data_IF_447779303653
#
_entry.id   IF_447779303653
#
_cell.length_a   1.000
_cell.length_b   1.000
_cell.length_c   1.000
_cell.angle_alpha   90.00
_cell.angle_beta   90.00
_cell.angle_gamma   90.00
#
_symmetry.space_group_name_H-M   'P 1'
#
loop_
_entity.id
_entity.type
_entity.pdbx_description
1 polymer ?
#
# COMPACT_ATOMS: atom_id res chain seq x y z
N UNK A 1 -9.30 -3.49 2.60
CA UNK A 1 -8.97 -2.83 1.63
C UNK A 1 -8.81 -1.53 1.87
N UNK A 2 -7.68 -1.10 1.28
CA UNK A 2 -7.65 0.39 1.84
C UNK A 2 -7.47 1.16 -0.01
N UNK A 3 -8.50 1.91 -0.48
CA UNK A 3 -8.48 2.86 -1.87
C UNK A 3 -7.86 4.05 -1.90
N UNK A 4 -7.17 4.26 -2.58
CA UNK A 4 -6.72 5.72 -2.83
C UNK A 4 -6.46 6.29 -4.09
N UNK A 5 -6.66 7.67 -4.60
CA UNK A 5 -6.57 8.03 -5.13
C UNK A 5 -5.32 9.27 -4.98
N UNK A 6 -4.07 8.67 -5.31
CA UNK A 6 -2.98 10.54 -5.30
C UNK A 6 -3.12 10.93 -6.90
N UNK A 7 -2.90 12.53 -6.37
CA UNK A 7 -2.96 12.86 -7.89
C UNK A 7 -1.94 14.45 -7.13
N UNK A 8 -0.75 14.10 -8.29
CA UNK A 8 0.86 15.10 -8.39
C UNK A 8 0.19 16.23 -8.94
N UNK A 9 0.42 17.29 -8.70
CA UNK A 9 -0.10 18.69 -9.64
C UNK A 9 1.40 19.28 -10.04
N UNK A 10 2.19 18.76 -10.91
CA UNK A 10 2.85 19.70 -11.42
C UNK A 10 2.65 20.87 -12.59
N UNK A 11 2.60 21.87 -12.21
CA UNK A 11 2.27 23.32 -12.90
C UNK A 11 0.83 22.81 -13.61
N UNK A 12 1.09 22.51 -15.13
CA UNK A 12 0.05 22.72 -16.13
C UNK A 12 -0.30 21.06 -16.07
N UNK A 13 0.61 20.39 -16.01
CA UNK A 13 0.34 18.88 -16.13
C UNK A 13 0.29 18.37 -14.35
N UNK A 14 -0.72 17.42 -14.77
CA UNK A 14 -0.97 16.42 -13.06
C UNK A 14 -0.97 14.67 -13.85
N UNK A 15 -0.17 14.17 -12.74
CA UNK A 15 -0.31 12.69 -12.84
C UNK A 15 -1.56 12.27 -11.97
N UNK A 16 -1.86 11.02 -12.27
CA UNK A 16 -3.23 10.40 -11.16
C UNK A 16 -2.25 8.77 -11.16
N UNK A 17 -2.43 8.63 -9.88
CA UNK A 17 -2.07 7.46 -9.74
C UNK A 17 -3.33 6.97 -8.35
N UNK A 18 -3.73 5.48 -9.08
CA UNK A 18 -4.90 4.98 -8.18
C UNK A 18 -4.85 3.72 -7.88
N UNK A 19 -4.63 3.23 -6.04
CA UNK A 19 -3.97 1.49 -6.01
C UNK A 19 -5.63 1.59 -4.88
N UNK A 20 -5.29 0.19 -4.30
CA UNK A 20 -6.32 -0.78 -3.91
C UNK A 20 -5.03 -1.60 -3.05
N UNK A 21 -5.00 -0.75 -1.98
CA UNK A 21 -3.97 -1.78 -1.13
C UNK A 21 -4.36 -2.41 0.27
N UNK A 22 -3.88 -3.69 0.61
CA UNK A 22 -3.89 -4.43 1.55
C UNK A 22 -2.88 -4.78 2.54
N UNK A 23 -2.67 -4.28 3.35
CA UNK A 23 -1.44 -4.47 4.67
C UNK A 23 -1.90 -5.57 5.69
N UNK A 24 -1.05 -6.35 6.26
CA UNK A 24 -1.40 -7.57 7.10
C UNK A 24 -0.43 -7.44 8.27
N UNK A 25 -0.21 -7.29 8.86
CA UNK A 25 0.61 -8.20 10.22
C UNK A 25 1.21 -8.94 10.75
N UNK A 26 2.33 -9.39 11.21
CA UNK A 26 2.29 -10.56 12.34
C UNK A 26 2.95 -10.28 13.36
N UNK A 27 2.22 -10.33 14.30
CA UNK A 27 2.89 -9.66 15.63
C UNK A 27 3.55 -10.93 16.16
N UNK A 28 4.65 -10.55 17.48
CA UNK A 28 5.86 -11.60 18.05
C UNK A 28 4.90 -12.45 19.17
N UNK A 29 3.37 -11.85 19.35
CA UNK A 29 2.54 -12.75 20.56
C UNK A 29 1.18 -12.87 20.01
N UNK A 30 0.71 -13.56 20.25
CA UNK A 30 -1.04 -14.07 19.97
C UNK A 30 -1.76 -13.68 21.37
N UNK A 31 -1.32 -13.15 22.26
CA UNK A 31 -1.90 -12.41 23.47
C UNK A 31 -3.75 -12.06 23.49
N UNK A 32 -4.31 -11.01 22.44
CA UNK A 32 -5.02 -10.87 21.85
C UNK A 32 -6.53 -12.13 21.26
N UNK A 33 -5.94 -13.53 20.99
CA UNK A 33 -6.26 -14.53 20.24
C UNK A 33 -6.75 -15.53 21.68
N UNK A 34 -5.27 -15.35 23.01
CA UNK A 34 -5.25 -16.55 23.64
C UNK A 34 -6.37 -15.48 25.29
N UNK A 35 -5.89 -14.29 25.72
CA UNK A 35 -6.15 -14.20 26.41
C UNK A 35 -7.19 -12.30 26.12
N UNK A 36 -7.47 -12.50 25.09
CA UNK A 36 -8.68 -11.33 25.01
C UNK A 36 -7.85 -9.69 24.95
N UNK A 37 -6.32 -9.91 25.38
CA UNK A 37 -5.40 -8.66 25.66
C UNK A 37 -4.89 -8.01 24.42
N UNK A 38 -5.80 -6.72 24.14
CA UNK A 38 -5.07 -6.25 22.61
C UNK A 38 -3.97 -5.09 22.53
N UNK A 39 -3.59 -5.52 23.92
CA UNK A 39 -2.34 -3.93 23.83
C UNK A 39 -1.21 -3.70 23.04
N UNK A 40 -0.99 -4.78 22.44
CA UNK A 40 -0.41 -4.98 21.39
C UNK A 40 -0.69 -4.48 19.84
N UNK A 41 -2.11 -4.69 20.26
CA UNK A 41 -2.59 -4.95 18.91
C UNK A 41 -2.78 -3.23 17.90
N UNK A 42 -2.35 -2.97 17.00
CA UNK A 42 -2.32 -1.97 16.15
C UNK A 42 -3.62 -2.03 14.89
N UNK A 43 -4.50 -1.03 15.23
CA UNK A 43 -6.20 -1.15 14.95
C UNK A 43 -5.55 -1.14 13.71
N UNK A 44 -6.98 -1.68 13.15
CA UNK A 44 -6.86 -2.05 11.20
C UNK A 44 -7.28 -0.56 10.73
N UNK A 45 -7.86 0.64 11.82
CA UNK A 45 -7.76 1.92 11.35
C UNK A 45 -7.07 2.92 10.93
N UNK A 46 -5.93 2.62 12.40
CA UNK A 46 -4.57 2.84 12.45
C UNK A 46 -3.82 2.80 11.17
N UNK A 47 -3.69 1.68 10.83
CA UNK A 47 -3.30 0.67 9.08
C UNK A 47 -3.71 1.47 8.23
N UNK A 48 -4.94 1.67 8.15
CA UNK A 48 -5.21 2.73 6.94
C UNK A 48 -5.23 4.09 6.97
N UNK A 49 -5.17 5.05 8.06
CA UNK A 49 -4.52 5.98 8.47
C UNK A 49 -3.25 6.59 8.28
N UNK A 50 -2.75 5.40 8.29
CA UNK A 50 -0.97 5.36 7.86
C UNK A 50 -0.50 5.20 6.77
N UNK A 51 -1.44 4.47 5.70
CA UNK A 51 -1.31 4.13 4.28
C UNK A 51 -1.46 5.50 3.37
N UNK A 52 -2.81 6.63 4.48
CA UNK A 52 -3.07 7.44 3.15
C UNK A 52 -2.13 8.90 3.79
N UNK A 53 -1.40 8.63 5.21
CA UNK A 53 -0.70 9.56 5.57
C UNK A 53 1.18 9.64 4.36
N UNK A 54 1.22 8.09 4.51
CA UNK A 54 2.18 7.88 3.37
C UNK A 54 1.87 8.36 2.04
N UNK A 55 1.18 7.83 1.61
CA UNK A 55 0.67 8.49 0.43
C UNK A 55 0.59 9.69 0.38
N UNK A 56 0.29 10.52 1.12
CA UNK A 56 0.27 12.15 0.95
C UNK A 56 1.59 12.67 1.12
N UNK A 57 2.15 12.32 2.03
CA UNK A 57 4.09 12.88 2.40
C UNK A 57 4.64 12.12 1.68
N UNK A 58 5.36 11.08 1.15
CA UNK A 58 6.04 10.37 0.07
C UNK A 58 5.83 9.98 -1.38
N UNK A 59 4.03 10.51 -1.70
CA UNK A 59 4.02 10.25 -3.00
C UNK A 59 3.72 8.33 -3.22
N UNK A 60 3.28 8.23 -4.76
CA UNK A 60 3.21 7.07 -5.45
C UNK A 60 4.03 7.09 -6.42
N UNK A 61 5.36 7.30 -6.14
CA UNK A 61 5.98 6.62 -7.65
C UNK A 61 5.36 5.63 -8.58
N UNK A 62 5.73 4.29 -7.71
CA UNK A 62 5.94 3.56 -8.42
C UNK A 62 4.88 1.82 -6.95
N UNK A 63 4.61 1.32 -7.55
CA UNK A 63 3.41 0.15 -6.47
C UNK A 63 4.43 0.08 -5.31
N UNK A 64 5.78 -0.54 -6.42
CA UNK A 64 6.81 -1.08 -5.35
C UNK A 64 7.84 -0.31 -4.21
N UNK A 65 7.73 0.58 -4.77
CA UNK A 65 8.51 1.77 -3.81
C UNK A 65 7.23 2.11 -2.75
N UNK A 66 6.19 2.29 -3.14
CA UNK A 66 4.97 2.64 -2.35
C UNK A 66 4.81 1.28 -1.21
N UNK A 67 4.63 -0.24 -1.42
CA UNK A 67 4.65 -1.29 -0.68
C UNK A 67 5.68 -1.12 0.38
N UNK A 68 7.02 -1.21 -0.51
CA UNK A 68 8.54 -1.26 0.65
C UNK A 68 8.10 0.16 1.55
N UNK A 69 7.40 1.31 1.18
CA UNK A 69 7.48 2.69 2.38
C UNK A 69 6.66 1.95 2.92
N UNK A 70 5.85 1.69 3.45
CA UNK A 70 4.24 0.92 4.40
C UNK A 70 5.44 -0.42 5.17
N UNK A 71 5.86 -1.45 4.47
CA UNK A 71 6.14 -2.19 5.37
C UNK A 71 7.95 -1.66 5.87
N UNK A 72 8.82 -0.81 5.90
CA UNK A 72 8.98 0.09 6.60
C UNK A 72 9.19 0.40 7.68
N UNK A 73 7.82 1.56 7.21
CA UNK A 73 7.19 2.29 8.27
C UNK A 73 6.50 1.62 9.70
N UNK A 74 5.91 0.18 9.18
CA UNK A 74 5.62 -0.65 10.21
C UNK A 74 6.73 -1.51 10.92
N UNK A 75 7.49 -2.13 10.02
CA UNK A 75 8.77 -2.83 11.04
C UNK A 75 9.65 -1.72 12.03
N UNK A 76 10.01 -0.51 11.81
CA UNK A 76 10.50 0.38 11.77
C UNK A 76 9.62 0.77 13.09
N UNK A 77 8.27 1.09 13.24
CA UNK A 77 7.86 1.86 14.53
C UNK A 77 7.64 1.13 15.45
N UNK A 78 7.18 -0.20 15.30
CA UNK A 78 6.96 -1.26 16.34
C UNK A 78 7.51 -2.35 16.41
N UNK A 79 8.12 -2.76 17.78
CA UNK A 79 9.34 -3.65 17.71
C UNK A 79 8.61 -5.01 17.79
N UNK A 80 7.14 -5.26 18.24
CA UNK A 80 6.65 -6.12 18.30
C UNK A 80 5.86 -6.95 16.74
N UNK A 81 5.86 -6.02 15.86
CA UNK A 81 5.82 -6.48 14.37
C UNK A 81 6.96 -7.11 13.73
N UNK A 82 6.98 -8.45 13.78
CA UNK A 82 7.89 -9.39 13.37
C UNK A 82 8.06 -9.45 11.58
N UNK A 83 6.32 -9.60 10.65
CA UNK A 83 6.41 -8.96 9.32
C UNK A 83 5.29 -8.19 8.96
N UNK A 84 5.05 -8.14 7.72
CA UNK A 84 4.29 -6.86 6.79
C UNK A 84 4.33 -7.47 5.75
N UNK A 85 3.26 -8.28 5.50
CA UNK A 85 2.61 -7.95 4.08
C UNK A 85 2.25 -6.78 3.44
N UNK A 86 1.80 -6.46 2.40
CA UNK A 86 1.25 -5.16 1.10
C UNK A 86 1.47 -5.59 0.35
N UNK A 87 -0.24 -5.73 -0.11
CA UNK A 87 -0.90 -5.89 -1.25
C UNK A 87 -0.95 -5.21 -2.25
N UNK A 88 -0.87 -4.56 -3.76
CA UNK A 88 -1.02 -3.32 -3.90
C UNK A 88 -1.62 -3.44 -5.56
N UNK A 89 -3.22 -2.93 -5.82
CA UNK A 89 -3.24 -3.11 -7.46
C UNK A 89 -3.24 -1.83 -7.73
N UNK A 90 -2.44 -1.45 -9.00
CA UNK A 90 -2.38 -0.04 -9.38
C UNK A 90 -3.96 -0.04 -10.55
N UNK A 91 -4.44 0.81 -10.66
CA UNK A 91 -5.59 1.21 -11.90
C UNK A 91 -4.76 2.14 -12.62
N UNK A 92 -4.82 1.77 -14.08
CA UNK A 92 -3.79 2.66 -15.10
C UNK A 92 -5.10 3.51 -15.49
N UNK A 93 -4.16 4.39 -15.11
CA UNK A 93 -5.70 5.79 -16.24
C UNK A 93 -4.43 6.39 -17.25
N UNK A 94 -5.14 6.50 -18.35
CA UNK A 94 -4.46 7.52 -19.81
C UNK A 94 -5.10 8.46 -19.92
N UNK A 95 -4.15 9.43 -19.89
CA UNK A 95 -4.74 10.86 -19.80
C UNK A 95 -5.17 10.96 -21.19
N UNK A 96 -6.27 11.79 -21.40
CA UNK A 96 -7.22 11.94 -22.89
C UNK A 96 -6.11 13.42 -23.20
N UNK A 97 -5.71 13.05 -24.52
CA UNK A 97 -4.87 14.21 -24.97
C UNK A 97 -4.99 15.15 -25.42
N UNK A 98 -6.43 16.14 -25.34
CA UNK A 98 -6.78 17.42 -25.69
C UNK A 98 -7.07 17.83 -23.96
N UNK A 99 -7.26 16.84 -22.95
CA UNK A 99 -8.09 18.17 -21.64
C UNK A 99 -7.16 17.60 -20.23
N UNK A 100 -7.49 17.98 -19.13
CA UNK A 100 -7.08 17.76 -17.77
C UNK A 100 -7.78 16.25 -17.39
N UNK A 101 -8.82 15.54 -18.59
CA UNK A 101 -9.21 14.45 -18.33
C UNK A 101 -8.58 12.94 -18.41
N UNK A 102 -8.86 11.96 -17.37
CA UNK A 102 -8.11 10.67 -17.75
C UNK A 102 -9.40 9.62 -17.76
N UNK A 103 -8.31 8.13 -18.57
CA UNK A 103 -10.05 7.43 -18.66
C UNK A 103 -9.20 6.12 -18.08
N UNK A 104 -9.94 5.15 -18.11
CA UNK A 104 -9.46 4.25 -16.84
C UNK A 104 -9.44 2.81 -17.91
N UNK A 105 -8.00 2.06 -17.74
CA UNK A 105 -7.60 1.44 -18.79
C UNK A 105 -7.62 -0.27 -17.74
N UNK A 106 -7.49 -0.88 -18.48
CA UNK A 106 -7.98 -2.60 -18.10
C UNK A 106 -6.71 -2.87 -16.46
N UNK A 107 -7.01 -3.21 -15.84
CA UNK A 107 -6.65 -3.16 -13.95
C UNK A 107 -4.97 -3.94 -14.65
N UNK A 108 -4.19 -3.43 -13.77
CA UNK A 108 -2.86 -4.07 -14.00
C UNK A 108 -2.82 -5.16 -12.17
N UNK A 109 -2.56 -6.10 -11.96
CA UNK A 109 -1.76 -6.32 -10.92
C UNK A 109 -0.61 -6.57 -10.23
N UNK A 110 -0.38 -5.93 -9.53
CA UNK A 110 1.27 -6.62 -8.68
C UNK A 110 1.26 -6.75 -7.50
N UNK A 111 1.47 -8.12 -6.80
CA UNK A 111 1.86 -8.21 -5.62
C UNK A 111 3.38 -7.80 -5.08
N UNK A 112 3.54 -7.63 -3.96
CA UNK A 112 5.04 -7.30 -3.42
C UNK A 112 4.54 -8.04 -1.76
N UNK A 113 5.24 -9.33 -1.33
CA UNK A 113 5.54 -9.46 -0.07
C UNK A 113 7.14 -9.25 0.53
N UNK A 114 7.48 -8.46 0.77
CA UNK A 114 8.60 -8.20 1.64
C UNK A 114 8.48 -9.77 2.86
N UNK A 115 9.31 -9.98 2.92
CA UNK A 115 9.84 -11.43 4.02
C UNK A 115 10.67 -10.68 4.92
N UNK A 116 11.65 -11.23 5.64
CA UNK A 116 12.37 -10.68 6.72
C UNK A 116 13.72 -11.23 5.73
N UNK A 117 13.35 -11.95 5.19
CA UNK A 117 14.70 -12.41 4.08
C UNK A 117 14.91 -11.31 2.74
N UNK A 118 14.14 -10.43 2.24
CA UNK A 118 13.81 -9.41 1.37
C UNK A 118 12.96 -9.03 0.51
N UNK A 119 12.97 -8.52 -0.85
CA UNK A 119 12.23 -8.53 -1.48
C UNK A 119 11.97 -9.84 -2.25
N UNK A 120 10.95 -10.77 -2.26
CA UNK A 120 10.06 -11.73 -3.16
C UNK A 120 9.80 -11.10 -4.26
N UNK A 121 9.44 -11.51 -5.90
CA UNK A 121 10.08 -10.40 -6.54
C UNK A 121 8.32 -10.16 -7.29
N UNK A 122 8.17 -9.25 -7.78
CA UNK A 122 6.94 -8.41 -8.54
C UNK A 122 6.52 -9.58 -9.10
N UNK A 123 5.52 -10.05 -8.61
CA UNK A 123 4.54 -11.26 -10.30
C UNK A 123 3.40 -10.58 -10.73
N UNK A 124 3.09 -10.71 -11.68
CA UNK A 124 1.80 -10.10 -12.50
C UNK A 124 0.52 -11.30 -12.56
N UNK A 125 -0.20 -11.33 -11.83
CA UNK A 125 -1.08 -11.84 -11.66
C UNK A 125 -2.43 -11.13 -12.63
N UNK A 126 -3.05 -12.43 -13.79
CA UNK A 126 -3.85 -11.48 -14.42
C UNK A 126 -5.77 -12.11 -13.66
N UNK A 127 -6.48 -11.00 -13.81
CA UNK A 127 -7.49 -10.62 -12.78
C UNK A 127 -8.47 -12.24 -13.61
N UNK A 128 -9.25 -12.70 -12.74
CA UNK A 128 -10.00 -13.58 -13.35
C UNK A 128 -11.23 -13.48 -13.84
#
# INVERSE_FOLDING_TARGET
MVKLLHIQRDGKYHSIKEVATSVQLTLSSKREYLHGDNSDIIPTDTIKNTVHVLAKFKGIKSIETFAMNICEHFLSSFNHVIRVQVYVEEVPWKRFEKSTAFIMQSLSVKQCTPDTEGIQGFQHYPKA
#
